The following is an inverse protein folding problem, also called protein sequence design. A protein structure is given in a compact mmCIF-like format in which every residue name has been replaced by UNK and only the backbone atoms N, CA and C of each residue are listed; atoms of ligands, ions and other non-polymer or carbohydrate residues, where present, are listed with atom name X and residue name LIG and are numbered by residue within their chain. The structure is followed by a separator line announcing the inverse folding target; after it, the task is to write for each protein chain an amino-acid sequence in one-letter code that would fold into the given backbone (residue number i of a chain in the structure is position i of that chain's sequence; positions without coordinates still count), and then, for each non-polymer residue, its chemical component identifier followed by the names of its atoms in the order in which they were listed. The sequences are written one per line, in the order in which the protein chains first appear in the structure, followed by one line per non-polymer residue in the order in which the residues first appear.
data_IF_131636566213
#
_entry.id   IF_131636566213
#
_cell.length_a   1.000
_cell.length_b   1.000
_cell.length_c   1.000
_cell.angle_alpha   90.00
_cell.angle_beta   90.00
_cell.angle_gamma   90.00
#
_symmetry.space_group_name_H-M   'P 1'
#
loop_
_entity.id
_entity.type
_entity.pdbx_description
1 polymer ?
#
# COMPACT_ATOMS: atom_id res chain seq x y z
N UNK A 1 -15.58 -1.45 -18.07
CA UNK A 1 -15.35 -2.02 -16.55
C UNK A 1 -15.36 -0.45 -16.27
N UNK A 2 -15.62 -0.76 -14.76
CA UNK A 2 -15.70 0.55 -14.01
C UNK A 2 -14.29 0.44 -12.77
N UNK A 3 -13.99 1.52 -12.30
CA UNK A 3 -13.03 1.59 -11.23
C UNK A 3 -13.55 2.56 -10.10
N UNK A 4 -12.72 1.49 -9.11
CA UNK A 4 -13.77 1.73 -7.93
C UNK A 4 -12.48 2.65 -7.29
N UNK A 5 -12.24 3.84 -6.68
CA UNK A 5 -10.99 4.63 -6.17
C UNK A 5 -11.67 4.64 -4.28
N UNK A 6 -10.87 4.06 -3.58
CA UNK A 6 -10.90 3.46 -2.45
C UNK A 6 -10.19 4.74 -1.24
N UNK A 7 -10.99 5.01 -0.19
CA UNK A 7 -9.98 6.05 0.37
C UNK A 7 -10.43 5.59 1.65
N UNK A 8 -9.90 5.08 2.62
CA UNK A 8 -9.86 5.03 3.85
C UNK A 8 -9.36 6.17 4.69
N UNK A 9 -10.21 6.50 5.65
CA UNK A 9 -10.12 7.79 6.44
C UNK A 9 -10.35 7.68 7.88
N UNK A 10 -9.73 8.54 8.83
CA UNK A 10 -9.99 8.64 9.86
C UNK A 10 -9.72 9.30 10.95
N UNK A 11 -10.62 10.24 11.11
CA UNK A 11 -10.10 11.99 11.92
C UNK A 11 -9.68 12.59 10.68
N UNK A 12 -9.81 12.77 9.28
CA UNK A 12 -9.86 13.58 7.99
C UNK A 12 -10.11 14.71 7.47
N UNK A 13 -11.64 14.86 8.30
CA UNK A 13 -12.20 16.02 7.72
C UNK A 13 -11.26 17.23 7.16
N UNK A 14 -10.30 17.72 7.74
CA UNK A 14 -9.42 18.60 7.69
C UNK A 14 -8.58 18.70 6.07
N UNK A 15 -8.64 17.62 5.79
CA UNK A 15 -7.75 17.55 4.40
C UNK A 15 -8.39 16.58 3.59
N UNK A 16 -9.63 15.54 3.71
CA UNK A 16 -10.09 14.90 2.63
C UNK A 16 -10.59 15.65 1.90
N UNK A 17 -11.30 17.17 1.61
CA UNK A 17 -11.44 18.00 0.63
C UNK A 17 -10.43 18.08 -0.58
N UNK A 18 -9.18 17.93 0.00
CA UNK A 18 -8.47 18.36 -1.62
C UNK A 18 -8.47 16.76 -2.15
N UNK A 19 -8.43 15.61 -1.56
CA UNK A 19 -9.08 14.03 -2.30
C UNK A 19 -10.16 14.31 -3.42
N UNK A 20 -11.22 15.03 -2.70
CA UNK A 20 -12.33 15.38 -3.81
C UNK A 20 -12.68 16.09 -4.64
N UNK A 21 -11.67 17.05 -4.91
CA UNK A 21 -11.56 18.33 -5.54
C UNK A 21 -10.47 17.74 -6.80
N UNK A 22 -9.68 16.75 -6.56
CA UNK A 22 -9.20 16.13 -7.65
C UNK A 22 -9.70 15.15 -8.20
N UNK A 23 -10.97 14.53 -7.36
CA UNK A 23 -11.60 13.43 -8.66
C UNK A 23 -12.39 14.11 -9.29
N UNK A 24 -13.53 15.28 -8.48
CA UNK A 24 -14.15 16.56 -9.55
C UNK A 24 -13.68 16.55 -10.63
N UNK A 25 -12.41 16.74 -10.62
CA UNK A 25 -11.39 17.31 -11.86
C UNK A 25 -10.87 16.13 -13.26
N UNK A 26 -11.25 15.04 -12.68
CA UNK A 26 -11.21 14.04 -13.70
C UNK A 26 -11.57 14.02 -14.66
N UNK A 27 -10.91 13.86 -16.32
CA UNK A 27 -11.44 13.88 -17.07
C UNK A 27 -12.19 12.96 -17.59
N UNK A 28 -12.21 11.57 -17.31
CA UNK A 28 -13.28 10.61 -16.89
C UNK A 28 -13.72 10.36 -15.69
N UNK A 29 -15.41 10.74 -16.41
CA UNK A 29 -15.60 10.31 -15.03
C UNK A 29 -16.71 8.84 -14.69
N UNK A 30 -15.88 7.75 -15.12
CA UNK A 30 -16.51 6.27 -15.04
C UNK A 30 -15.56 5.61 -13.63
N UNK A 31 -16.05 6.30 -12.82
CA UNK A 31 -15.48 5.50 -11.53
C UNK A 31 -16.65 5.89 -10.67
N UNK A 32 -16.34 5.26 -9.19
CA UNK A 32 -17.08 5.47 -7.97
C UNK A 32 -15.98 6.20 -7.21
N UNK A 33 -15.93 6.66 -6.23
CA UNK A 33 -15.44 6.51 -4.97
C UNK A 33 -15.65 6.14 -3.87
N UNK A 34 -14.84 5.34 -3.05
CA UNK A 34 -16.26 4.50 -1.88
C UNK A 34 -15.03 4.92 -1.05
N UNK A 35 -16.22 5.60 0.47
CA UNK A 35 -14.93 6.19 1.50
C UNK A 35 -15.37 5.20 2.10
N UNK A 36 -14.28 4.50 3.02
CA UNK A 36 -14.76 3.65 4.37
C UNK A 36 -13.76 4.37 5.26
N UNK A 37 -14.66 5.19 6.19
CA UNK A 37 -14.44 5.83 7.64
C UNK A 37 -14.55 4.79 8.53
N UNK A 38 -13.02 4.40 9.06
CA UNK A 38 -12.78 3.73 10.23
C UNK A 38 -13.08 4.40 11.36
N UNK A 39 -13.98 5.22 11.40
CA UNK A 39 -14.92 4.90 13.24
C UNK A 39 -14.23 7.01 13.52
N UNK A 40 -14.41 7.82 12.67
CA UNK A 40 -14.10 9.28 12.70
C UNK A 40 -14.75 10.24 13.49
N UNK A 41 -14.43 10.56 14.63
CA UNK A 41 -15.12 11.27 15.67
C UNK A 41 -14.99 12.88 15.29
N UNK A 42 -14.29 13.35 14.34
CA UNK A 42 -14.59 14.74 13.51
C UNK A 42 -15.61 14.76 12.49
N UNK A 43 -15.43 16.29 11.95
CA UNK A 43 -16.81 16.73 11.16
C UNK A 43 -16.36 15.44 9.49
N UNK A 44 -15.91 14.44 9.74
CA UNK A 44 -15.48 13.40 8.33
C UNK A 44 -16.98 12.53 7.75
N UNK A 45 -18.19 12.76 9.01
CA UNK A 45 -19.60 12.37 8.13
C UNK A 45 -19.81 13.55 7.41
N UNK A 46 -20.08 14.87 8.51
CA UNK A 46 -20.58 15.59 7.36
C UNK A 46 -20.19 16.51 6.57
N UNK A 47 -19.08 16.47 6.23
CA UNK A 47 -18.51 16.63 5.21
C UNK A 47 -18.30 15.70 3.88
N UNK A 48 -18.17 14.51 4.35
CA UNK A 48 -18.90 13.80 2.73
C UNK A 48 -20.33 13.64 2.63
N UNK A 49 -21.77 13.74 3.44
CA UNK A 49 -22.61 14.21 3.06
C UNK A 49 -22.75 15.71 2.55
N UNK A 50 -22.13 16.74 2.68
CA UNK A 50 -21.81 17.78 1.67
C UNK A 50 -21.18 17.82 0.15
N UNK A 51 -20.62 16.61 0.07
CA UNK A 51 -19.75 15.85 -1.25
C UNK A 51 -21.03 15.50 -1.60
N UNK A 52 -21.67 14.49 -1.30
CA UNK A 52 -22.84 13.89 -1.57
C UNK A 52 -23.58 14.36 -2.62
N UNK A 53 -24.72 15.63 -1.58
CA UNK A 53 -25.30 16.98 -1.58
C UNK A 53 -24.98 17.04 -2.78
N UNK A 54 -23.68 17.86 -3.22
CA UNK A 54 -22.85 18.11 -4.75
C UNK A 54 -23.92 17.47 -5.40
N UNK A 55 -23.56 16.06 -5.62
CA UNK A 55 -23.60 15.19 -6.78
C UNK A 55 -23.19 15.70 -8.21
N UNK A 56 -21.59 16.00 -7.94
CA UNK A 56 -21.13 15.84 -9.01
C UNK A 56 -20.14 14.30 -9.82
N UNK A 57 -19.72 13.72 -8.49
CA UNK A 57 -19.35 12.22 -8.49
C UNK A 57 -20.20 11.83 -7.50
N UNK A 58 -20.41 9.96 -8.21
CA UNK A 58 -20.83 9.10 -7.62
C UNK A 58 -19.94 8.57 -5.82
N UNK A 59 -20.93 8.88 -4.82
CA UNK A 59 -19.90 8.68 -4.04
C UNK A 59 -20.91 7.87 -3.36
N UNK A 60 -19.74 6.38 -2.57
CA UNK A 60 -20.45 5.57 -1.76
C UNK A 60 -19.61 6.02 -0.13
N UNK A 61 -20.34 6.08 0.61
CA UNK A 61 -19.71 6.26 2.13
C UNK A 61 -20.25 5.24 3.22
N UNK A 62 -19.09 4.37 4.03
CA UNK A 62 -19.55 3.40 4.61
C UNK A 62 -18.41 3.82 5.86
N UNK A 63 -18.87 4.23 7.52
CA UNK A 63 -18.38 4.21 8.64
C UNK A 63 -18.44 2.98 9.32
N UNK A 64 -17.21 2.38 9.63
CA UNK A 64 -17.05 0.95 10.70
C UNK A 64 -16.38 1.53 12.00
N UNK A 65 -16.69 0.64 12.65
CA UNK A 65 -15.96 0.88 13.99
C UNK A 65 -14.15 0.41 13.60
N UNK A 66 -13.89 1.56 14.44
CA UNK A 66 -12.26 1.66 14.35
C UNK A 66 -11.19 0.16 14.29
N UNK A 67 -10.25 -0.06 13.53
CA UNK A 67 -9.48 -1.50 13.21
C UNK A 67 -8.57 -1.44 12.19
N UNK A 68 -8.09 -0.08 12.16
CA UNK A 68 -7.11 0.10 10.80
C UNK A 68 -7.65 -0.16 9.67
N UNK A 69 -6.56 0.94 8.47
CA UNK A 69 -6.36 0.94 7.30
C UNK A 69 -6.72 -0.40 6.49
N UNK A 70 -6.28 -1.36 7.26
CA UNK A 70 -6.42 -2.83 6.47
C UNK A 70 -7.61 -3.20 6.77
N UNK A 71 -8.42 -3.02 7.61
CA UNK A 71 -9.61 -3.72 7.80
C UNK A 71 -10.70 -2.85 6.71
N UNK A 72 -10.44 -1.72 6.55
CA UNK A 72 -11.05 -0.77 6.03
C UNK A 72 -11.05 -1.69 4.45
N UNK A 73 -9.31 -1.99 3.65
CA UNK A 73 -9.29 -2.24 2.90
C UNK A 73 -10.32 -3.76 2.69
N UNK A 74 -9.97 -4.16 3.46
CA UNK A 74 -10.99 -6.04 3.61
C UNK A 74 -12.47 -5.55 2.93
N UNK A 75 -13.08 -4.57 4.33
CA UNK A 75 -14.41 -4.50 3.80
C UNK A 75 -14.68 -3.80 2.15
N UNK A 76 -13.94 -2.75 1.90
CA UNK A 76 -13.57 -2.32 0.62
C UNK A 76 -13.75 -3.45 -0.72
N UNK A 77 -12.90 -4.43 -0.50
CA UNK A 77 -12.88 -5.59 -1.35
C UNK A 77 -13.80 -6.42 -1.12
N UNK A 78 -14.67 -6.63 -0.22
CA UNK A 78 -15.67 -7.33 0.22
C UNK A 78 -17.05 -6.64 -0.58
N UNK A 79 -16.91 -5.43 -0.51
CA UNK A 79 -18.09 -4.41 -1.02
C UNK A 79 -18.22 -3.74 -2.64
N UNK A 80 -17.05 -4.04 -3.39
CA UNK A 80 -16.68 -3.86 -4.78
C UNK A 80 -17.18 -5.50 -5.38
N UNK A 81 -18.27 -5.01 -6.91
CA UNK A 81 -18.69 -6.61 -7.15
C UNK A 81 -17.56 -6.94 -7.97
N UNK A 82 -16.86 -6.47 -9.29
CA UNK A 82 -16.17 -6.43 -10.32
C UNK A 82 -15.43 -4.94 -10.55
N UNK A 83 -14.61 -5.00 -11.25
CA UNK A 83 -14.02 -3.80 -11.76
C UNK A 83 -12.54 -3.93 -11.41
N UNK A 84 -12.08 -2.71 -11.37
CA UNK A 84 -10.61 -2.20 -10.90
C UNK A 84 -11.03 -1.46 -9.27
N UNK A 85 -10.13 -1.55 -8.61
CA UNK A 85 -10.25 -1.26 -6.81
C UNK A 85 -8.46 -0.33 -7.20
N UNK A 86 -8.70 0.76 -6.60
CA UNK A 86 -7.58 1.48 -6.59
C UNK A 86 -7.82 2.20 -5.45
N UNK A 87 -6.36 2.61 -4.30
CA UNK A 87 -6.31 2.89 -3.52
C UNK A 87 -5.68 4.69 -3.31
N UNK A 88 -6.82 5.66 -2.87
CA UNK A 88 -6.36 6.73 -2.77
C UNK A 88 -6.43 7.69 -1.36
N UNK A 89 -5.22 7.56 -0.28
CA UNK A 89 -5.09 8.03 0.74
C UNK A 89 -5.68 9.24 1.33
N UNK A 90 -6.02 9.55 2.35
CA UNK A 90 -7.08 10.87 2.27
C UNK A 90 -6.42 12.49 2.37
N UNK A 91 -4.87 11.90 2.38
CA UNK A 91 -4.07 13.39 2.50
C UNK A 91 -3.43 13.26 0.89
N UNK A 92 -3.57 12.80 -0.12
CA UNK A 92 -3.20 12.56 -1.44
C UNK A 92 -4.26 12.98 -2.26
N UNK A 93 -3.66 13.31 -3.78
CA UNK A 93 -4.69 13.59 -4.89
C UNK A 93 -4.18 12.94 -6.23
N UNK A 94 -5.18 12.61 -7.16
CA UNK A 94 -4.78 12.31 -8.53
C UNK A 94 -4.90 13.14 -9.47
N UNK A 95 -4.17 13.33 -10.41
CA UNK A 95 -3.69 13.97 -12.16
C UNK A 95 -5.39 13.78 -12.48
N UNK A 96 -5.08 14.60 -13.59
CA UNK A 96 -6.73 15.18 -13.77
C UNK A 96 -7.01 13.92 -15.16
N UNK A 97 -6.34 13.61 -15.57
CA UNK A 97 -6.04 12.43 -16.40
C UNK A 97 -6.22 10.81 -15.80
N UNK A 98 -5.92 10.94 -14.60
CA UNK A 98 -5.48 9.37 -13.75
C UNK A 98 -6.50 8.22 -13.98
N UNK A 99 -8.09 8.50 -13.96
CA UNK A 99 -8.51 7.84 -14.39
C UNK A 99 -8.98 7.22 -15.80
N UNK A 100 -9.11 8.12 -17.02
CA UNK A 100 -8.64 7.88 -18.22
C UNK A 100 -7.16 7.03 -18.24
N UNK A 101 -5.87 6.74 -17.88
CA UNK A 101 -4.74 6.56 -17.87
C UNK A 101 -5.62 5.24 -17.43
N UNK A 102 -5.90 4.45 -16.07
CA UNK A 102 -6.14 3.51 -15.78
C UNK A 102 -6.74 2.62 -16.44
N UNK A 103 -8.45 3.23 -16.75
CA UNK A 103 -9.19 2.61 -17.73
C UNK A 103 -8.78 1.72 -19.15
N UNK A 104 -7.97 2.82 -19.59
CA UNK A 104 -7.17 3.11 -20.90
C UNK A 104 -6.12 1.35 -20.89
N UNK A 105 -4.93 2.06 -19.57
CA UNK A 105 -4.38 0.95 -19.35
C UNK A 105 -4.71 -0.81 -18.90
N UNK A 106 -5.81 -0.86 -18.28
CA UNK A 106 -6.55 -2.09 -18.29
C UNK A 106 -7.28 -2.70 -19.02
N UNK A 107 -8.12 -1.90 -19.93
CA UNK A 107 -8.56 -2.47 -21.08
C UNK A 107 -7.33 -2.77 -22.12
N UNK A 108 -5.91 -2.36 -22.13
CA UNK A 108 -4.75 -3.10 -23.26
C UNK A 108 -4.58 -4.46 -22.62
N UNK A 109 -5.36 -4.89 -21.49
CA UNK A 109 -4.70 -6.46 -21.31
C UNK A 109 -5.58 -7.41 -21.49
N UNK A 110 -5.10 -8.02 -22.06
CA UNK A 110 -5.35 -9.43 -22.64
C UNK A 110 -4.70 -10.83 -22.12
N UNK A 111 -3.74 -11.18 -20.93
CA UNK A 111 -3.07 -11.57 -20.35
C UNK A 111 -3.72 -12.29 -18.95
N UNK A 112 -3.89 -13.03 -18.66
CA UNK A 112 -4.90 -13.73 -17.57
C UNK A 112 -3.60 -13.74 -16.64
N UNK A 113 -2.71 -13.46 -16.80
CA UNK A 113 -1.68 -13.68 -15.55
C UNK A 113 -0.74 -12.19 -15.29
N UNK A 114 -1.97 -10.76 -15.33
CA UNK A 114 -2.11 -9.95 -14.97
C UNK A 114 -3.02 -9.03 -14.29
N UNK A 115 -2.60 -8.97 -12.20
CA UNK A 115 -3.78 -8.91 -11.35
C UNK A 115 -4.15 -6.93 -11.63
N UNK A 116 -3.03 -6.20 -12.46
CA UNK A 116 -3.90 -4.49 -12.55
C UNK A 116 -2.52 -4.23 -13.21
N UNK A 117 -2.88 -2.92 -12.86
CA UNK A 117 -2.58 -1.92 -13.80
C UNK A 117 -1.53 -0.59 -12.65
N UNK A 118 -0.57 -0.13 -12.68
CA UNK A 118 0.04 0.91 -12.38
C UNK A 118 0.47 2.16 -12.98
N UNK A 119 0.87 3.36 -12.39
CA UNK A 119 1.26 4.32 -12.29
C UNK A 119 2.36 5.10 -11.69
N UNK A 120 3.27 6.33 -11.85
CA UNK A 120 3.62 6.84 -10.85
C UNK A 120 3.13 6.72 -9.52
N UNK A 121 3.51 7.22 -8.51
CA UNK A 121 3.21 8.54 -7.72
C UNK A 121 4.25 9.34 -7.53
N UNK A 122 4.17 10.50 -7.31
CA UNK A 122 5.07 12.10 -7.86
C UNK A 122 4.95 12.98 -6.78
N UNK A 123 5.45 13.97 -6.84
CA UNK A 123 5.54 15.44 -6.29
C UNK A 123 4.35 16.08 -6.56
N UNK A 124 4.13 17.28 -6.41
CA UNK A 124 3.87 18.50 -6.71
C UNK A 124 4.58 18.81 -7.97
N UNK A 125 5.89 19.32 -7.99
CA UNK A 125 7.13 19.45 -8.83
C UNK A 125 7.04 18.66 -9.81
N UNK A 126 6.90 17.03 -9.59
CA UNK A 126 6.71 16.18 -10.85
C UNK A 126 7.83 15.26 -10.70
N UNK A 127 8.64 15.16 -9.54
CA UNK A 127 9.95 14.28 -9.10
C UNK A 127 9.10 12.96 -8.66
N UNK A 128 9.74 11.95 -9.42
CA UNK A 128 9.63 10.45 -8.99
C UNK A 128 9.38 9.85 -7.37
N UNK A 129 8.16 9.69 -6.62
CA UNK A 129 8.74 8.75 -5.47
C UNK A 129 9.23 7.45 -5.62
N UNK A 130 10.38 7.01 -5.22
CA UNK A 130 11.07 6.09 -5.00
C UNK A 130 12.21 6.46 -6.38
N UNK A 131 12.13 4.81 -6.71
CA UNK A 131 13.46 4.75 -8.26
C UNK A 131 12.95 5.56 -9.23
N UNK A 132 13.95 6.12 -9.88
CA UNK A 132 13.58 6.65 -11.13
C UNK A 132 13.58 5.73 -12.30
N UNK A 133 12.40 5.73 -13.13
CA UNK A 133 12.33 4.79 -14.17
C UNK A 133 13.38 4.95 -15.38
N UNK A 134 14.28 3.97 -15.44
CA UNK A 134 15.51 3.90 -15.96
C UNK A 134 15.59 3.12 -17.40
N UNK A 135 14.14 2.22 -17.19
CA UNK A 135 13.70 1.68 -18.82
C UNK A 135 13.16 2.26 -19.72
N UNK A 136 13.83 1.88 -21.07
CA UNK A 136 13.09 2.60 -22.14
C UNK A 136 12.07 2.20 -22.76
N UNK A 137 11.13 1.22 -22.37
CA UNK A 137 9.91 0.96 -22.75
C UNK A 137 8.61 1.96 -21.32
N UNK A 138 7.85 1.73 -22.04
CA UNK A 138 6.37 2.38 -22.09
C UNK A 138 5.78 1.71 -20.59
N UNK A 139 5.96 0.49 -20.30
CA UNK A 139 5.36 -0.39 -19.45
C UNK A 139 6.47 -1.85 -19.02
N UNK A 140 6.37 -2.05 -17.62
CA UNK A 140 6.78 -3.54 -18.11
C UNK A 140 6.18 -4.42 -16.84
N UNK A 141 5.65 -5.57 -17.08
CA UNK A 141 5.27 -6.83 -16.55
C UNK A 141 6.02 -7.12 -15.34
N UNK A 142 5.87 -7.14 -14.04
CA UNK A 142 6.45 -7.26 -13.70
C UNK A 142 5.77 -8.08 -11.86
N UNK A 143 6.11 -8.94 -11.30
CA UNK A 143 5.47 -8.84 -9.71
C UNK A 143 5.61 -8.07 -8.90
N UNK A 144 5.01 -7.91 -7.74
CA UNK A 144 5.25 -6.97 -6.60
C UNK A 144 6.63 -7.68 -6.24
N UNK A 145 7.09 -8.99 -6.06
CA UNK A 145 8.32 -9.73 -5.28
C UNK A 145 9.52 -8.67 -6.49
N UNK A 146 9.40 -8.72 -7.87
CA UNK A 146 10.22 -8.40 -8.72
C UNK A 146 10.62 -7.02 -8.85
N UNK A 147 9.91 -5.98 -8.09
CA UNK A 147 10.02 -4.79 -8.50
C UNK A 147 11.63 -3.94 -8.17
N UNK A 148 12.06 -4.53 -7.19
CA UNK A 148 13.35 -4.12 -7.01
C UNK A 148 14.56 -4.60 -8.41
N UNK A 149 14.65 -5.24 -9.12
CA UNK A 149 15.00 -5.63 -9.76
C UNK A 149 14.45 -5.07 -11.54
N UNK A 150 13.50 -4.22 -11.46
CA UNK A 150 13.38 -3.33 -12.95
C UNK A 150 13.46 -1.55 -12.17
N UNK A 151 13.84 -1.56 -11.09
CA UNK A 151 13.85 0.14 -10.63
C UNK A 151 12.43 0.60 -10.33
N UNK A 152 11.49 0.06 -9.91
CA UNK A 152 9.89 -0.20 -9.21
C UNK A 152 10.23 0.36 -7.84
N UNK A 153 11.16 0.64 -7.01
CA UNK A 153 10.71 0.62 -5.73
C UNK A 153 9.92 2.38 -5.26
N UNK A 154 9.74 2.20 -4.04
CA UNK A 154 8.90 2.79 -3.39
C UNK A 154 7.58 2.97 -3.58
N UNK A 155 6.60 3.99 -3.38
CA UNK A 155 4.87 3.71 -3.65
C UNK A 155 4.63 3.72 -5.37
N UNK A 156 3.65 3.36 -5.36
CA UNK A 156 3.40 3.62 -6.69
C UNK A 156 1.64 3.47 -6.47
N UNK A 157 1.29 3.68 -7.97
CA UNK A 157 -0.56 4.08 -7.62
C UNK A 157 -0.75 2.51 -8.57
N UNK A 158 -1.32 1.55 -7.63
CA UNK A 158 -1.68 0.43 -8.39
C UNK A 158 -3.31 0.50 -8.44
N UNK A 159 -3.99 0.00 -9.63
CA UNK A 159 -4.98 -0.49 -9.47
C UNK A 159 -5.47 -2.00 -9.49
N UNK A 160 -5.82 -2.93 -9.27
CA UNK A 160 -6.19 -4.37 -9.40
C UNK A 160 -7.05 -4.26 -9.27
N UNK A 161 -7.69 -5.60 -10.29
CA UNK A 161 -8.30 -6.70 -11.04
C UNK A 161 -9.08 -6.77 -9.55
N UNK A 162 -10.53 -6.28 -9.15
CA UNK A 162 -11.50 -7.04 -7.94
C UNK A 162 -11.08 -8.50 -7.35
N UNK A 163 -11.79 -8.72 -9.15
CA UNK A 163 -11.60 -10.42 -9.17
C UNK A 163 -9.97 -11.20 -8.38
N UNK A 164 -8.99 -10.56 -8.65
CA UNK A 164 -7.78 -10.96 -8.03
C UNK A 164 -8.07 -10.68 -6.62
N UNK A 165 -8.00 -9.70 -6.22
CA UNK A 165 -8.02 -9.17 -4.93
C UNK A 165 -8.95 -10.07 -3.99
N UNK A 166 -9.84 -10.62 -4.58
CA UNK A 166 -10.96 -10.99 -3.77
C UNK A 166 -10.52 -12.93 -3.66
N UNK A 167 -9.56 -13.33 -4.31
CA UNK A 167 -8.95 -14.37 -4.20
C UNK A 167 -7.99 -14.64 -2.48
N UNK A 168 -7.17 -13.75 -2.51
CA UNK A 168 -5.95 -12.87 -1.49
C UNK A 168 -6.76 -12.70 -0.35
N UNK A 169 -7.80 -11.80 -0.28
CA UNK A 169 -8.12 -11.01 0.95
C UNK A 169 -8.90 -12.30 1.97
N UNK A 170 -8.84 -12.15 3.13
CA UNK A 170 -8.89 -11.08 4.21
C UNK A 170 -7.57 -10.83 4.25
N UNK A 171 -6.89 -9.41 4.57
CA UNK A 171 -5.76 -9.73 5.13
C UNK A 171 -6.56 -9.60 6.58
N UNK A 172 -5.10 -10.63 7.41
CA UNK A 172 -5.55 -10.71 8.71
C UNK A 172 -6.21 -9.94 9.63
N UNK A 173 -6.57 -9.76 10.81
CA UNK A 173 -6.52 -8.89 12.16
C UNK A 173 -6.36 -9.61 13.28
N UNK A 174 -5.08 -8.97 13.80
CA UNK A 174 -4.89 -9.20 15.36
C UNK A 174 -5.81 -8.68 16.24
N UNK A 175 -6.47 -8.93 17.30
CA UNK A 175 -6.53 -8.27 18.53
C UNK A 175 -5.25 -7.86 18.74
N UNK A 176 -5.88 -6.09 19.57
CA UNK A 176 -5.41 -5.19 20.10
C UNK A 176 -4.48 -4.31 18.79
N UNK A 177 -4.69 -4.21 17.58
CA UNK A 177 -3.66 -4.38 16.79
C UNK A 177 -4.25 -3.54 15.82
N UNK A 178 -4.02 -2.21 15.13
CA UNK A 178 -4.80 -1.32 14.17
C UNK A 178 -4.44 -1.51 12.90
N UNK A 179 -3.15 -2.12 12.41
CA UNK A 179 -2.39 -2.18 11.54
C UNK A 179 -1.60 -3.21 10.69
N UNK A 180 -2.17 -3.65 9.87
CA UNK A 180 -1.66 -4.45 8.89
C UNK A 180 -0.51 -4.58 7.48
N UNK A 181 0.58 -4.63 7.04
CA UNK A 181 1.07 -4.47 5.81
C UNK A 181 0.44 -4.55 4.92
N UNK A 182 -0.37 -3.79 4.27
CA UNK A 182 -0.80 -3.96 2.61
C UNK A 182 -0.05 -4.96 1.62
N UNK A 183 1.23 -4.78 1.52
CA UNK A 183 2.06 -5.54 1.17
C UNK A 183 2.08 -7.68 1.59
N UNK A 184 1.29 -7.71 2.73
CA UNK A 184 0.74 -9.26 2.50
C UNK A 184 0.01 -9.65 1.47
N UNK A 185 -0.87 -9.05 1.28
CA UNK A 185 -2.00 -8.95 0.11
C UNK A 185 -1.22 -8.84 -1.41
N UNK A 186 -0.38 -7.79 -1.62
CA UNK A 186 0.71 -7.74 -3.23
C UNK A 186 1.28 -8.68 -2.69
N UNK A 187 2.27 -9.15 -2.15
CA UNK A 187 2.56 -10.00 -1.89
C UNK A 187 2.51 -11.57 -2.36
N UNK A 188 1.19 -12.20 -1.70
CA UNK A 188 0.51 -13.14 -2.20
C UNK A 188 -0.28 -13.55 -3.25
N UNK A 189 -0.40 -12.45 -4.07
CA UNK A 189 -1.14 -12.21 -5.24
C UNK A 189 0.49 -12.35 -6.36
N UNK A 190 1.53 -11.91 -5.82
CA UNK A 190 2.77 -11.95 -6.51
C UNK A 190 3.32 -13.57 -6.50
N UNK A 191 3.19 -13.70 -5.44
CA UNK A 191 3.59 -15.27 -4.96
C UNK A 191 3.14 -16.36 -5.41
N UNK A 192 1.89 -16.39 -6.66
CA UNK A 192 1.30 -16.81 -7.26
C UNK A 192 1.22 -17.06 -8.93
N UNK A 193 2.43 -15.64 -9.06
CA UNK A 193 2.79 -15.63 -10.18
C UNK A 193 2.20 -14.10 -10.90
N UNK A 194 0.90 -13.58 -10.34
CA UNK A 194 0.19 -12.77 -10.71
C UNK A 194 1.64 -11.69 -11.27
N UNK A 195 1.23 -10.82 -12.21
CA UNK A 195 2.18 -9.21 -12.50
C UNK A 195 0.99 -8.46 -11.87
N UNK A 196 1.57 -7.41 -12.10
CA UNK A 196 1.01 -5.89 -12.56
C UNK A 196 1.81 -5.27 -13.86
N UNK A 197 1.33 -4.52 -14.61
CA UNK A 197 2.09 -4.26 -15.48
C UNK A 197 2.06 -2.55 -15.25
N UNK A 198 3.35 -2.17 -14.94
CA UNK A 198 3.75 -0.91 -14.68
C UNK A 198 4.08 -0.28 -15.29
N UNK A 199 3.58 1.17 -15.51
CA UNK A 199 3.63 2.11 -16.36
C UNK A 199 4.30 3.54 -15.96
N UNK A 200 5.27 4.28 -16.78
CA UNK A 200 6.52 4.97 -16.38
C UNK A 200 5.15 6.64 -16.76
N UNK A 201 4.05 6.59 -15.99
CA UNK A 201 3.86 8.01 -16.01
C UNK A 201 2.76 8.57 -14.77
N UNK A 202 3.34 9.67 -14.29
CA UNK A 202 2.85 9.72 -13.03
C UNK A 202 1.55 10.33 -12.82
N UNK A 203 0.69 9.38 -12.02
CA UNK A 203 -1.01 10.18 -12.32
C UNK A 203 -1.39 10.15 -10.74
N UNK A 204 -0.78 10.13 -9.51
CA UNK A 204 -1.00 9.69 -8.49
C UNK A 204 -0.17 11.39 -7.62
N UNK A 205 -0.32 12.19 -7.03
CA UNK A 205 0.10 13.31 -6.21
C UNK A 205 0.31 12.79 -5.04
N UNK A 206 1.75 12.87 -4.07
CA UNK A 206 2.00 12.58 -2.85
C UNK A 206 1.96 13.55 -1.81
N UNK A 207 1.62 14.07 -0.94
CA UNK A 207 2.30 14.77 0.37
C UNK A 207 2.25 14.11 1.63
N UNK A 208 3.80 14.36 1.73
CA UNK A 208 4.34 14.14 3.18
C UNK A 208 4.02 14.44 4.22
N UNK A 209 2.65 14.57 4.90
CA UNK A 209 2.15 15.52 6.02
C UNK A 209 2.84 15.33 7.22
N UNK A 210 3.07 16.26 8.31
CA UNK A 210 3.81 16.00 9.50
C UNK A 210 3.31 14.63 10.37
N UNK A 211 2.13 14.49 10.38
CA UNK A 211 1.31 13.71 11.43
C UNK A 211 1.45 12.15 10.34
N UNK A 212 1.89 11.97 8.98
CA UNK A 212 1.73 10.63 8.71
C UNK A 212 2.55 9.71 9.40
N UNK A 213 1.86 8.22 9.22
CA UNK A 213 2.26 7.02 9.14
C UNK A 213 3.98 7.03 9.06
N UNK A 214 4.69 7.26 8.21
CA UNK A 214 5.86 6.81 7.71
C UNK A 214 6.91 7.12 8.79
N UNK A 215 6.33 8.67 9.10
CA UNK A 215 7.98 9.09 9.97
C UNK A 215 7.86 8.80 11.38
N UNK A 216 6.53 7.74 12.07
CA UNK A 216 6.46 7.03 12.84
C UNK A 216 6.59 5.55 12.90
N UNK A 217 7.26 4.80 11.88
CA UNK A 217 6.62 3.66 11.58
C UNK A 217 7.56 2.59 12.81
N UNK A 218 9.22 2.92 12.93
CA UNK A 218 9.35 2.02 14.47
C UNK A 218 8.63 2.01 15.31
N UNK A 219 7.77 3.01 15.84
CA UNK A 219 6.80 2.78 16.90
C UNK A 219 5.50 2.59 16.53
N UNK A 220 5.13 2.83 15.10
CA UNK A 220 3.85 1.55 14.43
C UNK A 220 4.49 0.20 14.27
N UNK A 221 5.71 -0.36 14.03
CA UNK A 221 5.78 -1.80 14.31
C UNK A 221 5.76 -2.00 15.56
N UNK A 222 6.14 -1.52 17.06
CA UNK A 222 5.85 -2.04 18.04
C UNK A 222 4.76 -2.61 18.28
N UNK A 223 3.98 -1.38 17.90
CA UNK A 223 2.20 -1.46 18.45
C UNK A 223 1.73 -2.39 17.58
N UNK A 224 1.77 -2.51 16.75
CA UNK A 224 1.28 -3.90 15.81
C UNK A 224 1.98 -4.88 15.28
N UNK A 225 2.80 -5.59 16.08
CA UNK A 225 3.98 -6.49 16.19
C UNK A 225 3.76 -7.69 15.59
N UNK A 226 2.47 -8.56 15.54
CA UNK A 226 1.86 -9.37 15.06
C UNK A 226 1.61 -9.20 13.15
N UNK A 227 1.17 -8.36 13.35
CA UNK A 227 0.75 -8.05 11.83
C UNK A 227 1.82 -7.79 11.07
N UNK A 228 2.71 -7.17 12.05
CA UNK A 228 4.34 -6.66 11.06
C UNK A 228 5.34 -8.21 10.57
N UNK A 229 4.91 -8.98 11.89
CA UNK A 229 5.78 -10.29 12.04
C UNK A 229 5.13 -10.94 10.58
N UNK A 230 3.69 -11.33 10.65
CA UNK A 230 2.87 -12.49 9.85
C UNK A 230 3.44 -11.17 8.59
N UNK A 231 3.77 -9.98 8.15
CA UNK A 231 4.48 -9.69 6.46
C UNK A 231 5.82 -9.94 6.35
N UNK A 232 6.78 -10.20 8.01
CA UNK A 232 7.83 -10.43 7.88
C UNK A 232 8.01 -11.90 7.01
N UNK A 233 7.51 -12.67 8.10
CA UNK A 233 7.22 -13.86 7.64
C UNK A 233 7.42 -14.50 6.75
N UNK A 234 5.70 -14.11 5.58
CA UNK A 234 5.71 -14.19 4.19
C UNK A 234 6.74 -13.63 3.44
N UNK A 235 7.24 -12.03 3.65
CA UNK A 235 8.00 -11.68 2.93
C UNK A 235 9.77 -13.00 2.89
N UNK A 236 9.77 -12.99 4.20
CA UNK A 236 11.00 -13.82 4.11
C UNK A 236 11.01 -15.46 3.27
N UNK A 237 9.99 -16.12 3.36
CA UNK A 237 9.91 -17.03 2.62
C UNK A 237 9.83 -17.15 1.24
N UNK A 238 9.45 -15.99 0.81
CA UNK A 238 9.28 -15.72 -0.82
C UNK A 238 10.95 -15.55 -1.50
N UNK A 239 11.76 -15.21 -0.15
CA UNK A 239 13.10 -14.80 -1.08
C UNK A 239 13.53 -16.38 -1.26
N UNK A 240 14.19 -16.47 -2.41
CA UNK A 240 14.65 -17.58 -3.20
C UNK A 240 16.41 -17.90 -2.74
N UNK A 241 17.06 -16.68 -2.46
CA UNK A 241 18.91 -16.58 -1.98
C UNK A 241 18.68 -16.38 0.06
N UNK A 242 19.31 -17.18 0.26
CA UNK A 242 20.26 -16.75 1.44
C UNK A 242 20.47 -15.67 2.22
N UNK A 243 20.97 -14.90 1.13
CA UNK A 243 21.58 -13.31 1.15
C UNK A 243 20.23 -12.69 1.68
N UNK A 244 19.23 -12.85 0.65
CA UNK A 244 17.85 -11.98 0.44
C UNK A 244 17.12 -12.20 1.62
N UNK A 245 17.19 -13.65 1.97
CA UNK A 245 16.53 -13.89 3.39
C UNK A 245 17.31 -13.10 4.65
N UNK A 246 18.53 -13.17 4.56
CA UNK A 246 19.24 -12.38 6.16
C UNK A 246 19.06 -11.01 5.97
N UNK A 247 18.51 -10.29 4.83
CA UNK A 247 18.09 -8.99 4.53
C UNK A 247 16.71 -8.74 4.80
N UNK A 248 15.93 -9.79 4.16
CA UNK A 248 14.46 -9.12 4.56
C UNK A 248 14.21 -9.44 6.30
N UNK A 249 14.65 -10.02 7.48
CA UNK A 249 15.22 -10.08 8.29
C UNK A 249 15.63 -8.78 9.20
N UNK A 250 16.54 -8.31 8.84
CA UNK A 250 17.29 -6.97 9.03
C UNK A 250 17.03 -6.38 10.16
N UNK A 251 16.03 -5.81 9.74
CA UNK A 251 15.21 -4.39 10.29
C UNK A 251 13.95 -4.73 11.34
N UNK A 252 13.73 -6.09 11.47
CA UNK A 252 13.04 -6.76 12.32
C UNK A 252 13.67 -6.99 13.07
N UNK A 253 14.73 -7.79 13.57
CA UNK A 253 15.45 -8.60 14.44
C UNK A 253 15.95 -6.96 15.21
N UNK A 254 15.75 -5.92 15.19
CA UNK A 254 16.08 -4.75 15.68
C UNK A 254 14.63 -4.29 16.71
N UNK A 255 13.77 -4.43 15.65
CA UNK A 255 12.08 -4.15 16.59
C UNK A 255 11.78 -5.41 17.38
N UNK A 256 12.23 -6.63 17.04
CA UNK A 256 11.74 -7.98 17.89
C UNK A 256 12.73 -7.87 19.28
N UNK A 257 13.83 -7.00 18.95
CA UNK A 257 14.82 -6.76 20.56
C UNK A 257 14.07 -5.77 20.99
N UNK A 258 13.44 -4.83 20.96
CA UNK A 258 13.00 -3.98 21.30
C UNK A 258 11.18 -4.89 21.86
N UNK A 259 10.89 -5.90 21.19
CA UNK A 259 9.44 -6.57 21.56
C UNK A 259 10.22 -7.32 22.89
N UNK A 260 11.24 -7.47 23.06
CA UNK A 260 12.10 -8.71 23.97
C UNK A 260 12.22 -9.87 23.50
N UNK A 261 11.87 -10.07 22.42
CA UNK A 261 12.24 -11.48 21.62
C UNK A 261 13.28 -12.02 21.69
N UNK A 262 13.58 -13.17 22.22
CA UNK A 262 15.61 -13.67 22.29
C UNK A 262 15.93 -14.50 20.45
N UNK A 263 16.79 -14.34 21.05
CA UNK A 263 17.69 -15.19 20.14
C UNK A 263 17.12 -16.46 19.30
N UNK A 264 17.03 -17.05 20.68
CA UNK A 264 16.43 -18.73 20.39
C UNK A 264 15.46 -18.31 19.31
N UNK A 265 14.38 -17.80 19.75
CA UNK A 265 12.93 -17.58 19.44
C UNK A 265 12.95 -16.90 17.79
N UNK A 266 13.79 -16.10 17.37
CA UNK A 266 14.22 -15.56 16.12
C UNK A 266 14.83 -16.83 15.25
N UNK A 267 15.67 -17.59 15.80
CA UNK A 267 16.48 -18.65 15.10
C UNK A 267 14.89 -20.01 14.38
N UNK A 268 14.55 -20.17 15.70
CA UNK A 268 13.39 -20.89 15.80
C UNK A 268 12.33 -20.73 14.52
N UNK A 269 11.82 -19.58 14.59
CA UNK A 269 10.71 -18.53 13.93
C UNK A 269 11.10 -18.46 12.47
N UNK A 270 12.43 -17.92 12.05
CA UNK A 270 13.21 -17.82 11.09
C UNK A 270 13.41 -19.34 9.92
N UNK A 271 13.71 -20.31 11.25
CA UNK A 271 14.55 -21.77 10.81
C UNK A 271 15.30 -21.11 10.01
N UNK A 272 16.91 -20.67 10.67
CA UNK A 272 17.74 -19.75 10.77
C UNK A 272 19.01 -20.26 11.16
N UNK A 273 20.12 -20.44 11.61
CA UNK A 273 21.27 -20.81 12.04
C UNK A 273 21.72 -18.88 12.78
N UNK A 274 22.43 -19.25 14.11
CA UNK A 274 22.72 -17.94 15.06
C UNK A 274 23.75 -17.20 13.96
N UNK A 275 24.32 -17.72 13.04
CA UNK A 275 25.58 -16.88 12.25
C UNK A 275 24.40 -16.05 11.31
N UNK A 276 23.84 -16.82 10.71
CA UNK A 276 22.83 -15.82 9.28
C UNK A 276 21.88 -14.88 10.58
N UNK A 277 21.40 -14.93 11.65
CA UNK A 277 21.38 -14.08 12.61
C UNK A 277 21.88 -13.14 12.86
N UNK A 278 22.99 -13.49 13.27
CA UNK A 278 24.22 -12.26 13.69
C UNK A 278 24.64 -11.18 12.54
N UNK A 279 24.74 -12.07 11.44
CA UNK A 279 24.77 -11.09 10.02
C UNK A 279 23.61 -10.33 9.63
N UNK A 280 22.45 -10.93 9.94
CA UNK A 280 21.67 -9.86 10.13
C UNK A 280 21.12 -8.78 11.03
N UNK A 281 21.50 -9.08 12.12
CA UNK A 281 21.66 -7.82 12.86
C UNK A 281 22.46 -6.48 12.43
N UNK A 282 23.75 -7.29 12.14
CA UNK A 282 24.61 -6.26 11.75
C UNK A 282 24.11 -5.46 10.70
N UNK A 283 23.49 -5.73 9.41
CA UNK A 283 22.20 -5.05 8.53
C UNK A 283 21.37 -4.06 8.78
N UNK A 284 20.63 -4.78 9.99
CA UNK A 284 20.11 -4.08 10.74
C UNK A 284 20.00 -2.72 11.40
N UNK A 285 21.59 -3.02 12.32
CA UNK A 285 22.09 -1.67 12.56
C UNK A 285 22.37 -0.48 11.50
N UNK A 286 23.00 -1.42 10.66
CA UNK A 286 23.53 -0.19 9.42
C UNK A 286 22.10 0.51 8.98
N UNK A 287 20.86 -0.49 8.99
CA UNK A 287 19.82 -0.25 8.31
C UNK A 287 19.14 1.63 9.23
N UNK A 288 18.85 1.07 10.34
CA UNK A 288 18.78 1.75 11.38
C UNK A 288 19.57 2.81 11.55
N UNK A 289 20.62 2.85 11.56
CA UNK A 289 21.59 4.03 11.41
C UNK A 289 21.30 5.15 10.29
N UNK A 290 21.18 4.24 9.30
CA UNK A 290 20.85 5.21 7.75
C UNK A 290 19.31 6.09 8.14
N UNK A 291 18.33 5.34 8.90
CA UNK A 291 17.22 6.14 8.58
C UNK A 291 17.30 7.21 9.41
N UNK A 292 18.36 6.77 10.85
CA UNK A 292 18.32 7.87 11.74
C UNK A 292 18.89 9.28 11.32
N UNK A 293 19.70 8.95 10.02
CA UNK A 293 20.24 10.14 9.39
C UNK A 293 20.00 10.88 8.81
N UNK A 294 19.07 10.33 7.98
CA UNK A 294 17.86 11.07 6.81
C UNK A 294 16.37 11.77 7.50
N UNK A 295 16.17 11.26 9.01
CA UNK A 295 15.65 12.01 9.87
C UNK A 295 16.01 13.55 10.42
N UNK A 296 17.36 13.42 10.53
CA UNK A 296 18.09 14.82 10.86
C UNK A 296 17.76 15.93 9.47
#
# INVERSE_FOLDING_TARGET
MKLTIFTPTYNRAYILNDAYESLKRQTNQNFEWLIVDDGSTDATDELVENFKKEGVISIRYIKKTNGGQHTALNLAIEMVDDGLLMILDSDDTLKENAVERILFWANSINEENIAGVSGLRIHKDGSVIGDKWFIKKEYIDATNLERKKYGLRGDKAEAYFVSILKKYYPIPVFSGENDVEKGVLWNRIAADGYKIRWFNEGIYYCEYLNDGMTKNIEKNYIKNFQGYTLWIKENFSYQKTKLNKIKAIAYYTHIAKLKGISNKELVEMFHINYVDLFISKIIGHIVVFRMKKCRR
#
